data_IF_215070187523
#
_entry.id   IF_215070187523
#
_cell.length_a   1.000
_cell.length_b   1.000
_cell.length_c   1.000
_cell.angle_alpha   90.00
_cell.angle_beta   90.00
_cell.angle_gamma   90.00
#
_symmetry.space_group_name_H-M   'P 1'
#
loop_
_entity.id
_entity.type
_entity.pdbx_description
1 polymer ?
#
# COMPACT_ATOMS: atom_id res chain seq x y z
N UNK A 1 -3.90 -13.91 14.20
CA UNK A 1 -2.42 -13.70 12.87
C UNK A 1 -3.42 -13.66 11.66
N UNK A 2 -3.65 -12.80 10.63
CA UNK A 2 -3.63 -12.76 9.36
C UNK A 2 -3.30 -13.99 8.90
N UNK A 3 -4.43 -14.51 7.68
CA UNK A 3 -4.03 -15.69 6.55
C UNK A 3 -2.56 -15.56 6.40
N UNK A 4 -2.28 -14.05 5.43
CA UNK A 4 -1.07 -13.79 5.11
C UNK A 4 0.14 -14.22 5.98
N UNK A 5 0.01 -14.06 7.49
CA UNK A 5 0.90 -14.32 7.92
C UNK A 5 1.47 -15.98 8.10
N UNK A 6 0.16 -16.28 8.17
CA UNK A 6 0.11 -18.14 8.63
C UNK A 6 0.96 -18.84 7.36
N UNK A 7 0.70 -17.93 5.96
CA UNK A 7 1.50 -18.31 4.73
C UNK A 7 3.13 -18.21 4.51
N UNK A 8 3.12 -16.72 5.08
CA UNK A 8 4.61 -15.93 5.15
C UNK A 8 5.32 -16.98 6.23
N UNK A 9 4.77 -17.38 7.38
CA UNK A 9 5.55 -18.48 8.39
C UNK A 9 5.80 -19.69 7.99
N UNK A 10 5.25 -20.17 7.17
CA UNK A 10 5.11 -21.75 6.40
C UNK A 10 6.22 -21.72 5.41
N UNK A 11 5.95 -20.21 4.39
CA UNK A 11 7.37 -20.17 3.40
C UNK A 11 8.86 -19.91 4.22
N UNK A 12 8.55 -19.09 5.44
CA UNK A 12 9.93 -19.06 5.74
C UNK A 12 10.68 -20.25 6.43
N UNK A 13 9.82 -20.86 6.97
CA UNK A 13 9.90 -22.49 7.41
C UNK A 13 10.93 -23.49 6.48
N UNK A 14 10.50 -23.26 5.22
CA UNK A 14 11.11 -23.87 4.00
C UNK A 14 12.60 -23.22 3.37
N UNK A 15 13.11 -22.40 4.21
CA UNK A 15 14.10 -21.17 3.69
C UNK A 15 15.32 -21.67 4.19
N UNK A 16 16.27 -22.77 3.73
CA UNK A 16 17.28 -22.96 4.77
C UNK A 16 18.58 -21.51 4.89
N UNK A 17 17.99 -20.66 4.37
CA UNK A 17 19.38 -19.52 4.10
C UNK A 17 18.70 -18.49 5.29
N UNK A 18 19.77 -17.79 6.24
CA UNK A 18 19.78 -16.81 7.04
C UNK A 18 18.66 -15.62 6.50
N UNK A 19 17.62 -15.86 7.47
CA UNK A 19 16.36 -14.62 7.58
C UNK A 19 16.93 -13.28 8.19
N UNK A 20 17.12 -12.35 7.96
CA UNK A 20 17.25 -10.92 8.64
C UNK A 20 15.97 -10.51 8.68
N UNK A 21 15.31 -9.77 9.74
CA UNK A 21 14.58 -9.25 10.59
C UNK A 21 14.93 -7.71 9.60
N UNK A 22 13.52 -7.11 9.19
CA UNK A 22 14.13 -5.86 8.25
C UNK A 22 12.57 -4.58 8.41
N UNK A 23 12.38 -4.19 9.28
CA UNK A 23 11.34 -3.29 9.39
C UNK A 23 11.52 -1.87 9.90
N UNK A 24 10.64 -1.01 10.35
CA UNK A 24 10.59 -0.05 10.72
C UNK A 24 11.67 0.54 12.00
N UNK A 25 12.21 -0.33 12.59
CA UNK A 25 12.25 -0.94 14.04
C UNK A 25 14.01 -0.71 13.91
N UNK A 26 13.90 -1.75 13.12
CA UNK A 26 15.69 -2.49 12.75
C UNK A 26 16.16 -1.85 11.79
N UNK A 27 15.47 -1.14 10.47
CA UNK A 27 16.06 -0.85 9.55
C UNK A 27 17.68 -0.31 9.66
N UNK A 28 17.72 0.96 10.48
CA UNK A 28 18.91 1.61 10.74
C UNK A 28 19.72 0.60 10.97
N UNK A 29 19.80 -0.19 11.75
CA UNK A 29 20.95 -0.99 12.22
C UNK A 29 21.23 -2.24 11.16
N UNK A 30 20.23 -2.69 10.62
CA UNK A 30 20.51 -3.82 9.50
C UNK A 30 21.09 -3.07 8.28
N UNK A 31 20.96 -2.12 7.77
CA UNK A 31 21.41 -1.48 6.63
C UNK A 31 22.91 -1.52 6.78
N UNK A 32 23.50 -0.88 7.63
CA UNK A 32 25.27 -1.35 7.71
C UNK A 32 25.45 -2.80 7.39
N UNK A 33 24.70 -3.40 7.97
CA UNK A 33 25.22 -5.11 8.14
C UNK A 33 24.98 -5.88 6.69
N UNK A 34 23.62 -5.58 5.96
CA UNK A 34 23.45 -5.84 4.41
C UNK A 34 24.15 -5.23 3.74
N UNK A 35 24.40 -4.02 4.17
CA UNK A 35 25.46 -2.96 2.82
C UNK A 35 27.15 -4.14 3.12
N UNK A 36 27.54 -4.67 3.90
CA UNK A 36 28.72 -5.37 4.77
C UNK A 36 28.55 -6.51 3.69
N UNK A 37 27.74 -7.34 3.71
CA UNK A 37 27.51 -8.79 3.29
C UNK A 37 27.10 -8.62 1.74
N UNK A 38 26.55 -7.42 1.25
CA UNK A 38 26.80 -7.40 -0.11
C UNK A 38 28.08 -6.94 -0.70
N UNK A 39 29.24 -6.17 -0.37
CA UNK A 39 30.15 -5.99 -0.53
C UNK A 39 31.02 -7.24 0.17
N UNK A 40 30.83 -8.15 0.41
CA UNK A 40 31.48 -9.37 0.56
C UNK A 40 31.06 -10.35 -0.69
N UNK A 41 30.05 -9.88 -1.53
CA UNK A 41 30.05 -10.81 -2.89
C UNK A 41 28.73 -11.61 -2.65
N UNK A 42 27.83 -11.63 -1.37
CA UNK A 42 26.62 -12.25 -1.04
C UNK A 42 25.44 -11.53 -2.36
N UNK A 43 24.74 -12.67 -2.28
CA UNK A 43 22.75 -11.78 -2.52
C UNK A 43 21.99 -12.05 -1.85
N UNK A 44 21.20 -10.84 -1.74
CA UNK A 44 20.43 -10.65 -0.70
C UNK A 44 19.09 -10.26 -1.11
N UNK A 45 17.80 -11.36 -1.11
CA UNK A 45 16.85 -10.38 -1.37
C UNK A 45 16.20 -10.32 -0.61
N UNK A 46 15.46 -9.02 -0.71
CA UNK A 46 14.10 -8.42 0.14
C UNK A 46 12.91 -8.68 0.02
N UNK A 47 12.13 -9.13 0.87
CA UNK A 47 10.71 -9.56 0.78
C UNK A 47 9.98 -8.97 1.63
N UNK A 48 8.93 -8.99 1.42
CA UNK A 48 7.44 -8.73 1.78
C UNK A 48 6.48 -9.72 2.29
N UNK A 49 5.77 -9.28 3.58
CA UNK A 49 4.49 -10.25 4.15
C UNK A 49 3.48 -10.64 2.30
N UNK A 50 3.22 -9.30 1.94
CA UNK A 50 2.23 -8.88 0.32
C UNK A 50 2.61 -7.68 -0.42
N UNK A 51 2.62 -8.17 -1.92
CA UNK A 51 2.66 -7.34 -2.27
C UNK A 51 4.32 -7.08 -3.08
N UNK A 52 4.80 -5.33 -3.20
CA UNK A 52 6.23 -5.31 -3.64
C UNK A 52 6.68 -4.51 -2.30
N UNK A 53 8.17 -4.94 -1.95
CA UNK A 53 8.62 -3.86 -1.18
C UNK A 53 8.59 -2.79 -1.52
N UNK A 54 9.55 -2.05 -0.81
CA UNK A 54 9.53 -0.50 -1.19
C UNK A 54 7.55 0.39 -0.81
N UNK A 55 7.23 0.10 -1.42
CA UNK A 55 5.54 0.48 -1.80
C UNK A 55 4.70 0.36 -0.41
N UNK A 56 4.52 1.24 0.23
CA UNK A 56 4.03 1.50 1.38
C UNK A 56 4.46 0.53 2.52
N UNK A 57 5.96 0.00 2.54
CA UNK A 57 6.54 -1.49 3.11
C UNK A 57 7.89 -0.88 3.29
N UNK A 58 9.22 -1.12 4.15
CA UNK A 58 9.98 -0.63 4.52
C UNK A 58 10.97 -1.22 2.94
N UNK A 59 11.92 -0.69 2.94
CA UNK A 59 12.58 -0.75 1.71
C UNK A 59 13.65 0.24 1.47
N UNK A 60 12.82 1.21 1.30
CA UNK A 60 13.76 2.70 0.40
C UNK A 60 14.93 2.65 0.52
N UNK A 61 15.41 3.10 2.17
CA UNK A 61 16.56 3.50 2.77
C UNK A 61 17.53 2.23 2.50
N UNK A 62 17.34 1.15 2.39
CA UNK A 62 18.30 -0.28 2.06
C UNK A 62 18.59 -0.25 1.00
N UNK A 63 17.72 0.22 -0.51
CA UNK A 63 17.62 0.19 -1.80
C UNK A 63 19.05 1.79 -2.01
N UNK A 64 18.23 2.83 -1.38
CA UNK A 64 19.21 4.21 -1.34
C UNK A 64 20.50 3.45 -1.06
N UNK A 65 20.45 2.85 -0.16
CA UNK A 65 22.16 2.69 0.30
C UNK A 65 23.32 1.69 -0.29
N UNK A 66 22.45 0.56 -1.20
CA UNK A 66 22.98 -0.12 -1.73
C UNK A 66 23.44 1.13 -3.33
N UNK A 67 22.39 1.55 -3.97
CA UNK A 67 22.78 2.67 -5.03
C UNK A 67 24.09 3.24 -4.71
N UNK A 68 24.27 3.98 -3.50
CA UNK A 68 25.44 4.89 -2.91
C UNK A 68 26.74 3.83 -3.07
N UNK A 69 26.74 2.61 -2.61
CA UNK A 69 27.65 2.12 -2.71
C UNK A 69 27.55 1.37 -4.21
N UNK A 70 27.20 1.58 -5.24
CA UNK A 70 27.46 1.02 -6.54
C UNK A 70 26.89 -0.53 -6.62
N UNK A 71 26.05 -1.26 -5.74
CA UNK A 71 25.25 -2.25 -5.77
C UNK A 71 24.59 -2.48 -6.84
N UNK A 72 24.41 -3.05 -7.43
CA UNK A 72 23.17 -3.56 -8.48
C UNK A 72 21.90 -4.12 -7.72
N UNK A 73 21.33 -3.45 -7.97
CA UNK A 73 19.40 -3.20 -7.28
C UNK A 73 18.81 -4.33 -8.48
N UNK A 74 18.34 -5.42 -8.46
CA UNK A 74 17.14 -6.33 -9.45
C UNK A 74 15.97 -6.25 -9.28
N UNK A 75 15.51 -5.21 -9.68
CA UNK A 75 13.12 -5.75 -9.44
C UNK A 75 12.96 -6.99 -9.95
N UNK A 76 12.40 -7.75 -9.10
CA UNK A 76 11.57 -8.75 -9.47
C UNK A 76 10.47 -8.44 -9.22
N UNK A 77 9.59 -8.79 -11.16
CA UNK A 77 8.48 -8.60 -10.81
C UNK A 77 7.42 -9.76 -10.23
N UNK A 78 6.19 -8.80 -9.39
CA UNK A 78 5.28 -9.81 -8.71
C UNK A 78 3.98 -8.78 -8.33
N UNK A 79 3.28 -9.56 -7.34
CA UNK A 79 1.61 -9.01 -7.15
C UNK A 79 2.05 -7.65 -6.54
N UNK A 80 1.43 -6.97 -6.83
CA UNK A 80 1.14 -5.39 -6.38
C UNK A 80 -0.61 -5.18 -6.69
N UNK A 81 -1.48 -4.71 -5.30
CA UNK A 81 -2.34 -4.06 -5.37
C UNK A 81 -2.82 -3.21 -5.68
N UNK A 82 -1.63 -2.29 -5.45
CA UNK A 82 -2.06 -1.05 -6.84
C UNK A 82 -2.33 -1.01 -7.69
N UNK A 83 -1.32 -1.71 -8.62
CA UNK A 83 -1.03 -1.54 -9.96
C UNK A 83 -2.69 -2.54 -10.59
N UNK A 84 -2.83 -4.07 -9.64
CA UNK A 84 -4.00 -4.95 -9.86
C UNK A 84 -5.25 -3.68 -9.56
N UNK A 85 -5.39 -2.97 -8.70
CA UNK A 85 -6.39 -1.97 -8.01
C UNK A 85 -6.53 -1.29 -9.82
N UNK A 86 -6.03 -0.70 -10.21
CA UNK A 86 -5.64 0.48 -11.32
C UNK A 86 -6.10 -0.05 -12.21
N UNK A 87 -6.09 -1.14 -12.55
CA UNK A 87 -6.34 -2.05 -13.74
C UNK A 87 -7.87 -1.96 -13.53
N UNK A 88 -8.43 -2.52 -12.86
CA UNK A 88 -9.81 -2.71 -12.43
C UNK A 88 -11.21 -1.91 -11.98
N UNK A 89 -10.49 -0.69 -11.72
CA UNK A 89 -10.99 0.83 -11.21
C UNK A 89 -12.05 1.30 -11.96
N UNK A 90 -11.99 1.33 -13.09
CA UNK A 90 -12.31 2.17 -14.63
C UNK A 90 -12.92 3.72 -14.04
N UNK A 91 -11.30 4.25 -12.95
CA UNK A 91 -11.05 5.34 -13.32
C UNK A 91 -9.83 5.55 -14.17
N UNK A 92 -9.92 7.18 -14.94
CA UNK A 92 -8.99 7.67 -15.59
C UNK A 92 -7.48 7.11 -15.00
N UNK A 93 -6.61 5.77 -15.23
CA UNK A 93 -5.12 5.42 -14.62
C UNK A 93 -4.11 6.22 -15.33
N UNK A 94 -4.18 7.36 -16.53
CA UNK A 94 -2.91 7.84 -16.95
C UNK A 94 -1.54 8.13 -16.32
N UNK A 95 -2.45 9.26 -15.24
CA UNK A 95 -1.76 9.97 -14.59
C UNK A 95 -2.45 9.64 -13.38
N UNK A 96 -2.18 9.38 -12.16
CA UNK A 96 -2.59 9.21 -10.54
C UNK A 96 -1.57 9.39 -9.29
N UNK A 97 -2.24 9.74 -8.31
CA UNK A 97 -1.26 10.20 -7.06
C UNK A 97 -1.69 8.88 -5.83
N UNK A 98 -0.40 7.92 -5.77
CA UNK A 98 -0.39 7.59 -4.73
C UNK A 98 -0.03 7.87 -3.55
N UNK A 99 -1.01 7.70 -2.54
CA UNK A 99 -0.69 8.09 -0.95
C UNK A 99 -0.63 7.19 0.19
N UNK A 100 -0.31 6.04 -0.78
CA UNK A 100 -0.34 4.65 0.70
C UNK A 100 -0.87 4.94 2.10
N UNK A 101 -0.84 4.70 3.03
CA UNK A 101 -1.60 4.75 4.00
C UNK A 101 -1.58 6.37 4.46
N UNK A 102 -3.28 7.01 4.54
CA UNK A 102 -3.16 8.05 5.21
C UNK A 102 -2.49 8.00 6.62
N UNK A 103 -2.55 9.13 7.10
CA UNK A 103 -1.75 9.35 8.86
C UNK A 103 -2.87 9.40 9.56
N UNK A 104 -3.17 8.52 10.19
CA UNK A 104 -3.59 8.58 11.81
C UNK A 104 -4.73 9.34 12.02
N UNK A 105 -3.68 10.17 12.75
CA UNK A 105 -4.07 11.74 13.31
C UNK A 105 -3.17 12.81 12.56
N UNK A 106 -1.87 13.31 13.58
CA UNK A 106 -0.79 14.93 12.97
C UNK A 106 -0.77 14.38 11.38
N UNK A 107 -0.89 15.31 10.76
CA UNK A 107 -1.14 15.70 9.61
C UNK A 107 -2.08 15.16 8.51
N UNK A 108 -2.98 14.46 8.57
CA UNK A 108 -4.37 13.80 7.96
C UNK A 108 -5.23 14.47 7.50
N UNK A 109 -5.44 15.92 8.23
CA UNK A 109 -6.49 17.04 7.77
C UNK A 109 -5.79 18.16 6.24
N UNK A 110 -4.40 18.23 7.08
CA UNK A 110 -3.43 18.96 6.25
C UNK A 110 -3.70 18.09 4.83
N UNK A 111 -3.19 16.90 4.90
CA UNK A 111 -2.95 15.93 3.51
C UNK A 111 -4.29 16.19 2.80
N UNK A 112 -5.02 15.24 3.26
CA UNK A 112 -6.63 15.60 2.75
C UNK A 112 -7.33 17.05 2.33
N UNK A 113 -6.50 18.15 2.73
CA UNK A 113 -7.01 19.07 2.17
C UNK A 113 -5.98 19.57 0.85
N UNK A 114 -4.85 18.92 0.88
CA UNK A 114 -3.82 19.56 0.10
C UNK A 114 -4.45 18.66 -1.22
N UNK A 115 -5.02 17.20 -0.98
CA UNK A 115 -5.85 16.53 -1.97
C UNK A 115 -6.82 16.89 -2.75
N UNK A 116 -7.83 18.19 -1.92
CA UNK A 116 -8.87 18.56 -2.70
C UNK A 116 -8.82 19.56 -4.30
N UNK A 117 -7.38 19.80 -4.60
CA UNK A 117 -7.05 20.28 -5.29
C UNK A 117 -6.75 19.15 -6.35
N UNK A 118 -6.68 18.04 -6.48
CA UNK A 118 -5.69 16.83 -6.68
C UNK A 118 -6.63 16.64 -8.11
N UNK A 119 -6.37 16.90 -9.30
CA UNK A 119 -6.95 16.37 -10.76
C UNK A 119 -6.92 14.89 -11.04
N UNK A 120 -5.82 14.23 -10.55
CA UNK A 120 -5.57 12.79 -10.62
C UNK A 120 -6.06 11.96 -9.98
N UNK A 121 -6.93 10.98 -10.36
CA UNK A 121 -7.12 9.41 -9.90
C UNK A 121 -6.30 9.79 -7.94
N UNK A 122 -6.87 9.76 -7.38
CA UNK A 122 -6.07 9.19 -6.39
C UNK A 122 -6.51 8.08 -5.42
N UNK A 123 -4.81 7.13 -5.19
CA UNK A 123 -5.00 6.01 -4.67
C UNK A 123 -4.22 5.38 -3.39
N UNK A 124 -5.69 5.16 -2.42
CA UNK A 124 -4.84 5.28 -0.82
C UNK A 124 -5.12 3.62 -0.79
N UNK A 125 -4.13 3.15 0.19
CA UNK A 125 -4.48 2.28 1.13
C UNK A 125 -4.68 2.07 2.10
N UNK A 126 -5.90 1.10 2.69
CA UNK A 126 -6.84 2.04 4.10
C UNK A 126 -7.09 0.83 4.35
N UNK A 127 -7.57 0.71 5.86
CA UNK A 127 -7.84 -0.40 6.89
C UNK A 127 -9.11 -0.58 6.90
N UNK A 128 -9.69 -1.89 6.81
CA UNK A 128 -11.22 -1.85 7.24
C UNK A 128 -11.99 -1.21 8.26
N UNK A 129 -11.17 -1.14 9.53
CA UNK A 129 -11.36 -0.44 10.70
C UNK A 129 -12.00 1.14 10.47
N UNK A 130 -11.13 1.53 9.26
CA UNK A 130 -10.75 3.16 8.94
C UNK A 130 -11.52 3.76 7.87
N UNK A 131 -12.08 3.16 7.18
CA UNK A 131 -12.73 3.13 5.67
C UNK A 131 -13.94 3.76 5.69
N UNK A 132 -14.94 3.42 6.79
CA UNK A 132 -15.82 4.68 6.64
C UNK A 132 -15.88 5.97 7.33
N UNK A 133 -14.72 6.06 8.15
CA UNK A 133 -14.27 7.26 8.64
C UNK A 133 -13.70 8.01 7.28
N UNK A 134 -12.72 7.16 6.60
CA UNK A 134 -11.75 7.92 6.14
C UNK A 134 -12.25 8.21 4.54
N UNK A 135 -13.52 7.68 4.13
CA UNK A 135 -14.96 8.69 3.65
C UNK A 135 -15.61 9.72 3.93
N UNK A 136 -15.95 9.45 5.10
CA UNK A 136 -16.21 10.53 5.92
C UNK A 136 -15.32 11.82 5.85
N UNK A 137 -14.32 12.08 5.90
CA UNK A 137 -13.16 12.65 5.82
C UNK A 137 -12.81 13.37 4.52
N UNK A 138 -13.09 12.22 4.20
CA UNK A 138 -12.45 12.78 2.01
C UNK A 138 -14.06 13.83 1.69
N UNK A 139 -14.90 13.40 1.99
CA UNK A 139 -16.39 14.23 2.07
C UNK A 139 -16.06 15.85 2.86
N UNK A 140 -15.81 15.86 4.09
CA UNK A 140 -15.71 16.76 5.14
C UNK A 140 -14.67 17.34 4.42
N UNK A 141 -13.20 17.34 3.80
CA UNK A 141 -12.30 17.87 3.08
C UNK A 141 -11.87 17.83 1.59
N UNK A 142 -12.53 16.97 0.83
CA UNK A 142 -12.08 17.19 -0.87
C UNK A 142 -13.44 17.45 -1.40
N UNK A 143 -14.48 17.22 -0.81
CA UNK A 143 -16.20 17.09 -0.93
C UNK A 143 -16.37 15.89 -1.74
N UNK A 144 -17.56 15.58 -1.96
CA UNK A 144 -18.61 14.35 -2.36
C UNK A 144 -17.44 14.08 -3.99
N UNK A 145 -17.26 12.93 -3.94
CA UNK A 145 -16.66 12.45 -4.76
C UNK A 145 -16.96 11.25 -5.58
N UNK A 146 -16.69 10.53 -6.38
CA UNK A 146 -16.59 8.98 -7.04
C UNK A 146 -15.56 8.24 -6.64
N UNK A 147 -15.84 7.38 -5.70
CA UNK A 147 -14.72 6.71 -5.56
C UNK A 147 -15.14 4.89 -5.77
N UNK A 148 -14.03 4.24 -5.59
CA UNK A 148 -13.92 2.85 -6.03
C UNK A 148 -13.19 2.18 -5.19
N UNK A 149 -13.47 1.36 -4.24
CA UNK A 149 -13.52 0.64 -3.07
C UNK A 149 -13.25 -0.94 -3.36
N UNK A 150 -12.22 -1.20 -3.67
CA UNK A 150 -11.67 -2.94 -3.80
C UNK A 150 -10.90 -3.22 -3.03
N UNK A 151 -12.14 -4.24 -2.58
CA UNK A 151 -11.14 -5.01 -1.20
C UNK A 151 -11.15 -6.47 -1.38
N UNK A 152 -10.12 -7.36 -1.13
CA UNK A 152 -9.53 -8.47 -0.97
C UNK A 152 -9.19 -8.60 -2.47
N UNK A 153 -8.57 -7.64 -3.37
CA UNK A 153 -8.12 -8.04 -4.37
C UNK A 153 -7.28 -9.31 -4.77
N UNK A 154 -7.68 -9.77 -5.55
CA UNK A 154 -7.24 -11.35 -6.02
C UNK A 154 -7.34 -12.78 -5.31
N UNK A 155 -7.90 -12.17 -4.58
CA UNK A 155 -8.56 -13.28 -3.06
C UNK A 155 -9.78 -13.52 -3.12
N UNK A 156 -10.32 -15.15 -2.58
CA UNK A 156 -11.34 -15.67 -2.48
C UNK A 156 -13.01 -14.39 -2.18
N UNK A 157 -12.41 -13.79 -1.36
CA UNK A 157 -13.33 -12.08 -0.76
C UNK A 157 -13.16 -11.12 -1.79
N UNK A 158 -12.85 -11.24 -2.80
CA UNK A 158 -12.46 -9.92 -3.87
C UNK A 158 -13.96 -9.52 -4.00
N UNK A 159 -13.89 -7.74 -3.70
CA UNK A 159 -15.28 -7.10 -4.07
C UNK A 159 -14.44 -5.58 -4.70
N UNK A 160 -15.24 -5.71 -5.46
CA UNK A 160 -15.34 -4.25 -6.07
C UNK A 160 -16.71 -3.39 -5.86
N UNK A 161 -16.59 -2.56 -4.71
CA UNK A 161 -17.08 -0.88 -5.02
C UNK A 161 -17.35 0.03 -5.75
N UNK A 162 -18.07 0.66 -6.17
CA UNK A 162 -18.34 2.20 -6.92
C UNK A 162 -19.41 2.95 -6.22
N UNK A 163 -19.30 3.97 -6.15
CA UNK A 163 -20.56 5.13 -6.26
C UNK A 163 -19.97 6.32 -5.38
N UNK A 164 -20.47 7.07 -5.45
CA UNK A 164 -20.15 8.51 -4.34
C UNK A 164 -19.69 8.14 -2.97
N UNK A 165 -19.14 8.84 -2.70
CA UNK A 165 -18.30 9.03 -1.16
C UNK A 165 -19.67 8.86 -0.03
N UNK A 166 -20.86 9.88 -0.48
CA UNK A 166 -22.24 9.18 0.33
C UNK A 166 -22.75 8.04 0.04
N UNK A 167 -23.19 7.63 -1.21
CA UNK A 167 -23.54 6.34 -1.25
C UNK A 167 -22.87 5.00 -0.67
N UNK A 168 -21.60 5.14 -0.81
CA UNK A 168 -20.46 3.97 -0.07
C UNK A 168 -20.55 4.44 1.31
N UNK A 169 -20.57 5.23 1.77
CA UNK A 169 -20.59 5.84 3.81
C UNK A 169 -21.83 4.76 4.12
N UNK A 170 -22.86 5.32 3.53
CA UNK A 170 -24.40 4.87 3.75
C UNK A 170 -24.26 3.29 3.36
N UNK A 171 -24.19 2.63 2.67
CA UNK A 171 -23.77 1.15 2.25
C UNK A 171 -22.78 0.70 3.13
N UNK A 172 -21.43 0.83 3.50
CA UNK A 172 -20.53 0.68 4.51
C UNK A 172 -21.39 0.39 6.29
N UNK A 173 -22.15 1.61 6.22
CA UNK A 173 -23.33 1.78 7.78
C UNK A 173 -23.80 0.54 8.45
N UNK A 174 -24.24 -0.01 6.96
CA UNK A 174 -25.44 -1.12 6.94
C UNK A 174 -24.28 -2.36 6.95
N UNK A 175 -23.54 -2.80 6.14
CA UNK A 175 -22.64 -3.74 5.59
C UNK A 175 -21.28 -3.78 5.76
N UNK A 176 -20.40 -3.78 6.84
CA UNK A 176 -19.40 -3.48 7.81
C UNK A 176 -18.47 -4.16 6.61
N UNK A 177 -17.21 -3.94 6.13
CA UNK A 177 -16.79 -4.59 5.84
C UNK A 177 -15.24 -5.09 6.20
N UNK A 178 -14.51 -6.12 5.88
CA UNK A 178 -13.14 -6.89 6.42
C UNK A 178 -11.96 -7.24 5.51
N UNK A 179 -10.57 -7.61 5.29
CA UNK A 179 -9.86 -7.72 5.00
C UNK A 179 -9.30 -6.17 4.28
N UNK A 180 -8.17 -6.35 3.58
CA UNK A 180 -7.19 -5.77 2.82
C UNK A 180 -8.17 -4.37 1.75
N UNK A 181 -7.81 -3.20 1.90
CA UNK A 181 -8.43 -2.38 0.68
C UNK A 181 -7.35 -1.47 -0.40
N UNK A 182 -8.14 -1.27 -1.34
CA UNK A 182 -7.43 0.08 -1.86
C UNK A 182 -8.70 0.94 -2.12
N UNK A 183 -8.74 1.78 -1.91
CA UNK A 183 -9.59 2.99 -2.22
C UNK A 183 -8.92 3.98 -3.17
N UNK A 184 -9.67 3.99 -4.56
CA UNK A 184 -9.18 4.93 -5.27
C UNK A 184 -10.36 6.16 -5.09
N UNK A 185 -10.17 7.83 -5.80
CA UNK A 185 -11.23 8.66 -5.27
C UNK A 185 -10.78 9.22 -6.86
N UNK A 186 -12.02 9.35 -7.38
CA UNK A 186 -11.51 10.37 -8.93
C UNK A 186 -10.90 12.11 -9.03
N UNK A 187 -10.09 11.82 -9.32
CA UNK A 187 -9.48 13.39 -9.67
C UNK A 187 -10.80 14.63 -10.25
N UNK A 188 -10.37 15.91 -10.21
CA UNK A 188 -10.95 16.68 -10.30
C UNK A 188 -11.21 17.09 -12.19
N UNK A 189 -10.78 16.67 -13.12
CA UNK A 189 -10.42 16.36 -14.57
C UNK A 189 -10.91 15.31 -14.86
N UNK A 190 -11.48 13.86 -14.12
CA UNK A 190 -11.50 12.77 -14.90
C UNK A 190 -13.42 12.36 -15.25
#
# INVERSE_FOLDING_TARGET
>A
LSPSSAASDVYKRQIENTVYRYDEFTKMHQIANIINLLKEGKDIALVTDAGTPCISDPGYELVDAAHKEGIKVVPIPGASALTASASVAGLSMRRFCFEGFLPKKKGRQTLLKSLAEEERTIVIYESPFRIEKTLRDIEQFIGVREVVIIREITKIYEEIMRGTTTELIERLAKNPIKGEIVLLIKGLED
#
